data_IF_936545414820
#
_entry.id   IF_936545414820
#
_cell.length_a   1.000
_cell.length_b   1.000
_cell.length_c   1.000
_cell.angle_alpha   90.00
_cell.angle_beta   90.00
_cell.angle_gamma   90.00
#
_symmetry.space_group_name_H-M   'P 1'
#
loop_
_entity.id
_entity.type
_entity.pdbx_description
1 polymer ?
#
# COMPACT_ATOMS: atom_id res chain seq x y z
N UNK A 1 13.73 5.81 -21.92
CA UNK A 1 13.75 4.80 -20.34
C UNK A 1 15.12 4.81 -20.37
N UNK A 2 16.06 4.50 -21.04
CA UNK A 2 17.77 4.03 -21.23
C UNK A 2 18.14 4.82 -19.34
N UNK A 3 18.18 6.31 -19.82
CA UNK A 3 18.67 7.37 -19.05
C UNK A 3 17.93 6.95 -17.12
N UNK A 4 16.96 6.98 -17.09
CA UNK A 4 15.98 6.27 -15.93
C UNK A 4 16.65 4.79 -14.77
N UNK A 5 16.67 3.69 -16.12
CA UNK A 5 17.02 2.55 -15.78
C UNK A 5 18.69 3.29 -14.98
N UNK A 6 19.58 3.48 -16.28
CA UNK A 6 20.90 3.91 -15.53
C UNK A 6 21.01 4.30 -14.38
N UNK A 7 20.35 5.78 -13.88
CA UNK A 7 20.26 5.92 -13.11
C UNK A 7 19.83 5.00 -11.13
N UNK A 8 18.81 4.17 -11.79
CA UNK A 8 18.28 3.83 -10.77
C UNK A 8 19.34 2.11 -10.27
N UNK A 9 20.04 2.01 -11.42
CA UNK A 9 20.85 0.93 -11.86
C UNK A 9 22.86 1.13 -10.63
N UNK A 10 22.81 2.89 -10.49
CA UNK A 10 23.91 3.26 -10.27
C UNK A 10 24.03 4.26 -9.08
N UNK A 11 22.86 4.75 -8.93
CA UNK A 11 23.04 5.82 -7.82
C UNK A 11 23.25 5.66 -6.28
N UNK A 12 23.98 6.11 -5.33
CA UNK A 12 24.04 6.23 -4.10
C UNK A 12 23.93 7.31 -3.18
N UNK A 13 23.53 7.27 -2.11
CA UNK A 13 22.62 8.51 -1.50
C UNK A 13 21.14 8.08 -0.83
N UNK A 14 20.79 9.53 -0.56
CA UNK A 14 18.93 9.00 0.40
C UNK A 14 18.11 9.25 -1.06
N UNK A 15 17.12 8.68 -0.63
CA UNK A 15 16.06 8.32 -1.78
C UNK A 15 15.20 9.49 -1.58
N UNK A 16 15.31 10.66 -1.03
CA UNK A 16 14.84 12.01 -1.66
C UNK A 16 15.85 12.44 -2.29
N UNK A 17 16.68 11.84 -2.41
CA UNK A 17 17.92 13.17 -3.18
C UNK A 17 18.13 12.35 -4.93
N UNK A 18 17.86 11.05 -4.81
CA UNK A 18 17.46 10.56 -6.13
C UNK A 18 15.84 11.01 -6.74
N UNK A 19 14.72 11.00 -5.76
CA UNK A 19 13.64 11.23 -6.41
C UNK A 19 13.82 12.88 -6.94
N UNK A 20 14.72 13.60 -6.44
CA UNK A 20 14.91 14.97 -6.99
C UNK A 20 15.49 14.96 -8.33
N UNK A 21 17.10 14.14 -8.90
CA UNK A 21 16.96 13.46 -9.62
C UNK A 21 15.95 12.98 -10.82
N UNK A 22 15.18 11.95 -10.36
CA UNK A 22 14.31 11.72 -11.06
C UNK A 22 13.18 12.73 -11.55
N UNK A 23 12.60 13.35 -10.96
CA UNK A 23 11.92 14.57 -10.94
C UNK A 23 12.58 15.52 -12.33
N UNK A 24 13.44 15.86 -12.07
CA UNK A 24 13.97 17.37 -12.43
C UNK A 24 14.15 15.98 -14.08
N UNK A 25 14.74 14.81 -14.10
CA UNK A 25 14.27 14.10 -15.31
C UNK A 25 12.99 14.28 -16.00
N UNK A 26 12.15 13.96 -15.08
CA UNK A 26 10.42 13.63 -16.12
C UNK A 26 10.53 15.32 -16.20
N UNK A 27 10.86 16.79 -15.30
CA UNK A 27 10.28 18.06 -15.98
C UNK A 27 10.75 18.16 -17.45
N UNK A 28 12.00 17.58 -17.78
CA UNK A 28 12.51 18.05 -19.26
C UNK A 28 11.77 16.71 -20.45
N UNK A 29 10.75 16.06 -19.89
CA UNK A 29 9.90 15.51 -20.85
C UNK A 29 8.83 15.61 -21.27
N UNK A 30 8.13 15.79 -22.19
CA UNK A 30 7.37 16.05 -22.62
C UNK A 30 5.91 15.84 -21.92
N UNK A 31 4.53 15.94 -21.77
CA UNK A 31 3.67 15.74 -20.84
C UNK A 31 2.97 14.24 -21.22
N UNK A 32 2.86 14.05 -22.53
CA UNK A 32 2.05 12.64 -22.89
C UNK A 32 3.99 11.56 -22.16
N UNK A 33 4.93 11.94 -22.36
CA UNK A 33 6.17 10.57 -22.39
C UNK A 33 6.51 10.98 -20.69
N UNK A 34 6.02 11.59 -20.21
CA UNK A 34 6.14 12.09 -18.73
C UNK A 34 5.19 10.96 -17.51
N UNK A 35 4.17 10.96 -18.33
CA UNK A 35 3.26 9.97 -17.14
C UNK A 35 3.92 8.39 -17.47
N UNK A 36 4.23 8.49 -18.75
CA UNK A 36 5.16 6.73 -19.19
C UNK A 36 6.26 6.87 -17.96
N UNK A 37 6.77 7.82 -18.37
CA UNK A 37 8.15 7.93 -17.40
C UNK A 37 8.17 7.96 -15.73
N UNK A 38 7.21 8.74 -15.52
CA UNK A 38 6.90 8.13 -14.15
C UNK A 38 5.90 6.90 -13.55
N UNK A 39 5.49 6.63 -14.58
CA UNK A 39 4.97 5.09 -14.45
C UNK A 39 5.77 4.25 -14.42
N UNK A 40 6.80 4.18 -15.08
CA UNK A 40 8.14 3.29 -15.37
C UNK A 40 8.98 3.72 -13.91
N UNK A 41 9.23 4.64 -13.41
CA UNK A 41 9.65 5.30 -11.74
C UNK A 41 9.57 3.88 -11.00
N UNK A 42 7.79 4.39 -11.00
CA UNK A 42 7.11 3.81 -9.52
C UNK A 42 7.23 2.38 -10.02
N UNK A 43 7.12 1.66 -11.07
CA UNK A 43 7.40 -0.27 -10.99
C UNK A 43 8.60 -0.18 -11.25
N UNK A 44 9.81 0.18 -11.29
CA UNK A 44 11.00 -0.04 -11.21
C UNK A 44 12.03 0.26 -9.82
N UNK A 45 11.85 1.15 -9.39
CA UNK A 45 12.15 1.88 -8.40
C UNK A 45 12.94 0.98 -6.99
N UNK A 46 12.23 0.02 -6.71
CA UNK A 46 12.16 -0.91 -5.86
C UNK A 46 12.46 -2.52 -6.68
N UNK A 47 12.60 -2.45 -8.34
CA UNK A 47 13.09 -4.00 -8.39
C UNK A 47 14.41 -3.83 -8.40
N UNK A 48 15.21 -2.38 -8.99
CA UNK A 48 16.20 -2.62 -9.79
C UNK A 48 17.54 -2.19 -8.34
N UNK A 49 18.37 -3.51 -7.98
CA UNK A 49 19.39 -3.27 -7.09
C UNK A 49 20.78 -2.06 -7.57
N UNK A 50 21.11 -1.13 -6.80
CA UNK A 50 21.91 0.05 -7.88
C UNK A 50 23.05 -0.71 -7.35
N UNK A 51 23.99 -0.35 -8.37
CA UNK A 51 25.79 -0.61 -7.52
C UNK A 51 26.44 -0.03 -6.74
N UNK A 52 25.59 1.35 -6.58
CA UNK A 52 25.89 2.51 -6.07
C UNK A 52 26.97 3.02 -6.30
N UNK A 53 27.71 3.43 -7.82
CA UNK A 53 29.09 3.79 -8.55
C UNK A 53 28.82 5.12 -8.04
N UNK A 54 27.59 5.64 -8.32
CA UNK A 54 26.82 7.24 -9.09
C UNK A 54 26.44 7.48 -7.63
N UNK A 55 26.91 8.20 -6.79
CA UNK A 55 26.92 9.49 -5.89
C UNK A 55 25.65 10.46 -6.36
N UNK A 56 24.45 10.26 -5.81
CA UNK A 56 23.43 11.49 -6.45
C UNK A 56 23.95 13.02 -5.07
N UNK A 57 23.57 14.28 -6.04
CA UNK A 57 23.73 15.41 -5.17
C UNK A 57 22.80 15.49 -4.01
N UNK A 58 23.14 16.11 -3.11
CA UNK A 58 22.19 15.88 -1.73
C UNK A 58 21.61 17.60 -2.25
N UNK A 59 19.92 17.11 -1.73
CA UNK A 59 19.15 18.52 -2.38
C UNK A 59 18.73 18.64 -1.28
N UNK A 60 18.31 17.74 -0.07
CA UNK A 60 17.82 18.05 1.40
C UNK A 60 18.81 18.08 2.67
N UNK A 61 18.08 19.38 2.98
CA UNK A 61 19.05 19.60 4.87
C UNK A 61 18.22 18.52 5.84
N UNK A 62 19.24 18.22 6.46
CA UNK A 62 18.16 17.29 7.66
C UNK A 62 17.12 17.79 8.21
N UNK A 63 16.06 17.22 8.32
CA UNK A 63 14.88 17.48 8.72
C UNK A 63 14.10 18.15 7.52
N UNK A 64 14.56 18.22 6.94
CA UNK A 64 13.44 19.50 5.49
C UNK A 64 12.24 18.12 5.28
N UNK A 65 12.84 16.79 4.85
CA UNK A 65 11.71 15.85 4.83
C UNK A 65 11.00 15.49 5.73
N UNK A 66 11.18 15.51 6.61
CA UNK A 66 10.57 15.52 7.76
C UNK A 66 9.24 16.94 8.01
N UNK A 67 9.68 17.78 8.20
CA UNK A 67 8.60 19.44 7.64
C UNK A 67 8.29 19.34 6.29
N UNK A 68 8.60 18.35 5.27
CA UNK A 68 7.34 18.77 4.67
C UNK A 68 6.65 17.32 4.54
N UNK A 69 6.84 16.11 5.51
CA UNK A 69 5.89 15.39 5.89
C UNK A 69 4.79 15.55 6.81
N UNK A 70 5.36 16.60 8.05
CA UNK A 70 4.01 17.20 8.62
C UNK A 70 3.37 17.59 7.93
N UNK A 71 3.91 18.73 7.13
CA UNK A 71 2.70 19.59 6.55
C UNK A 71 1.87 19.05 5.39
N UNK A 72 2.53 18.38 4.51
CA UNK A 72 2.31 17.91 3.28
C UNK A 72 1.72 15.94 3.13
N UNK A 73 2.27 15.12 4.01
CA UNK A 73 2.06 13.83 4.11
C UNK A 73 0.60 13.37 3.94
N UNK A 74 0.21 13.81 4.54
CA UNK A 74 -1.77 13.43 4.65
C UNK A 74 -2.34 13.66 3.34
N UNK A 75 -2.39 14.80 2.92
CA UNK A 75 -2.31 15.58 1.88
C UNK A 75 -2.17 14.30 0.31
N UNK A 76 -1.03 13.85 0.58
CA UNK A 76 -0.42 13.15 -0.54
C UNK A 76 -1.16 12.16 -0.23
N UNK A 77 -0.97 11.36 0.67
CA UNK A 77 -2.10 10.05 1.13
C UNK A 77 -3.11 9.75 1.01
N UNK A 78 -4.01 10.98 1.24
CA UNK A 78 -5.07 11.14 0.42
C UNK A 78 -5.31 11.31 -1.22
N UNK A 79 -4.76 12.18 -1.62
CA UNK A 79 -4.70 12.12 -3.04
C UNK A 79 -4.74 10.47 -3.47
N UNK A 80 -2.97 9.65 -3.16
CA UNK A 80 -3.30 8.23 -3.28
C UNK A 80 -4.58 7.30 -3.31
N UNK A 81 -4.92 7.69 -2.01
CA UNK A 81 -5.88 7.09 -1.73
C UNK A 81 -7.20 7.26 -2.57
N UNK A 82 -7.46 8.57 -3.12
CA UNK A 82 -8.72 8.85 -3.96
C UNK A 82 -8.71 8.42 -5.00
N UNK A 83 -7.45 8.32 -5.47
CA UNK A 83 -6.94 8.26 -7.31
C UNK A 83 -7.55 6.42 -7.04
N UNK A 84 -6.90 5.56 -6.47
CA UNK A 84 -7.34 4.04 -6.04
C UNK A 84 -8.35 3.77 -5.77
N UNK A 85 -8.92 4.30 -5.06
CA UNK A 85 -11.00 4.65 -4.86
C UNK A 85 -11.65 4.57 -6.36
N UNK A 86 -10.99 5.61 -7.21
CA UNK A 86 -11.79 5.77 -8.27
C UNK A 86 -11.10 5.02 -9.15
N UNK A 87 -9.74 4.47 -9.45
CA UNK A 87 -9.61 3.01 -10.56
C UNK A 87 -10.39 2.22 -10.01
N UNK A 88 -10.71 2.03 -9.01
CA UNK A 88 -11.36 0.64 -8.80
C UNK A 88 -12.68 0.70 -9.11
N UNK A 89 -13.51 1.80 -8.86
CA UNK A 89 -15.11 2.19 -8.88
C UNK A 89 -14.83 2.41 -10.41
N UNK A 90 -14.21 3.03 -10.92
CA UNK A 90 -14.74 3.30 -12.77
C UNK A 90 -13.74 2.20 -13.41
N UNK A 91 -12.67 0.95 -13.09
CA UNK A 91 -12.11 -0.17 -14.02
C UNK A 91 -11.26 0.91 -14.71
N UNK A 92 -10.38 1.88 -14.18
CA UNK A 92 -9.56 2.18 -15.21
C UNK A 92 -8.28 0.98 -15.04
N UNK A 93 -7.71 1.34 -16.40
CA UNK A 93 -5.78 0.73 -16.67
C UNK A 93 -5.12 1.05 -15.59
N UNK A 94 -4.29 0.33 -15.49
CA UNK A 94 -2.65 1.02 -15.05
C UNK A 94 -1.68 2.08 -15.25
N UNK A 95 -1.96 2.09 -16.86
CA UNK A 95 -1.48 3.64 -17.30
C UNK A 95 -2.74 5.10 -16.67
N UNK A 96 -3.89 5.11 -16.74
CA UNK A 96 -5.10 5.75 -16.51
C UNK A 96 -5.03 6.06 -14.73
N UNK A 97 -4.36 4.66 -14.02
CA UNK A 97 -4.33 4.91 -12.98
C UNK A 97 -2.86 6.36 -12.49
N UNK A 98 -2.04 6.08 -13.10
CA UNK A 98 -0.58 6.72 -13.30
C UNK A 98 -0.81 8.10 -14.11
N UNK A 99 -1.39 8.33 -14.93
CA UNK A 99 -1.89 9.20 -15.16
C UNK A 99 -3.02 10.27 -14.53
N UNK A 100 -3.58 9.84 -13.52
CA UNK A 100 -4.85 10.85 -12.55
C UNK A 100 -4.08 10.62 -11.38
N UNK A 101 -3.16 9.96 -10.87
CA UNK A 101 -2.00 10.07 -10.08
C UNK A 101 -1.26 11.25 -10.17
N UNK A 102 -0.48 11.43 -11.20
CA UNK A 102 0.33 12.43 -11.73
C UNK A 102 -0.66 13.54 -11.65
N UNK A 103 -1.53 13.89 -11.95
CA UNK A 103 -2.48 15.07 -12.25
C UNK A 103 -2.97 15.85 -11.08
N UNK A 104 -3.38 14.32 -10.17
CA UNK A 104 -3.78 14.83 -8.97
C UNK A 104 -2.66 15.54 -7.98
N UNK A 105 -1.28 14.76 -8.06
CA UNK A 105 -0.25 14.93 -7.15
C UNK A 105 0.12 16.41 -7.45
N UNK A 106 0.66 16.60 -8.67
CA UNK A 106 1.33 17.54 -9.17
C UNK A 106 0.97 18.61 -10.30
N UNK A 107 -0.44 18.30 -11.00
CA UNK A 107 -0.70 19.48 -11.69
C UNK A 107 -1.61 20.34 -10.96
N UNK A 108 -2.80 19.98 -10.14
CA UNK A 108 -3.75 19.94 -9.52
C UNK A 108 -3.89 20.25 -7.95
N UNK A 109 -2.73 20.56 -7.30
CA UNK A 109 -1.69 20.27 -6.13
C UNK A 109 -1.40 21.58 -5.13
N UNK A 110 -1.17 21.06 -3.88
CA UNK A 110 -1.22 22.06 -3.08
C UNK A 110 0.55 22.06 -3.01
N UNK A 111 1.35 21.55 -3.82
CA UNK A 111 2.50 21.29 -3.87
C UNK A 111 3.38 22.01 -5.31
N UNK A 112 3.51 23.55 -4.90
CA UNK A 112 3.82 24.13 -5.68
C UNK A 112 5.46 24.59 -6.06
N UNK A 113 5.86 24.24 -4.89
CA UNK A 113 7.82 24.40 -4.55
C UNK A 113 8.44 23.12 -5.47
N UNK A 114 9.32 23.05 -5.81
CA UNK A 114 10.03 21.82 -6.46
C UNK A 114 10.24 21.14 -5.53
N UNK A 115 10.95 21.70 -4.51
CA UNK A 115 10.94 20.27 -3.27
C UNK A 115 9.76 20.10 -2.70
N UNK A 116 8.57 20.11 -2.17
CA UNK A 116 7.51 19.99 -2.25
C UNK A 116 7.27 19.12 -3.48
N UNK A 117 7.32 18.66 -4.88
CA UNK A 117 6.81 17.89 -5.91
C UNK A 117 7.76 16.85 -5.54
N UNK A 118 9.49 17.45 -5.26
CA UNK A 118 9.62 16.08 -5.07
C UNK A 118 9.34 14.96 -3.90
N UNK A 119 9.12 15.68 -2.90
CA UNK A 119 8.25 15.10 -1.31
C UNK A 119 7.47 14.30 -2.15
N UNK A 120 6.65 14.93 -2.71
CA UNK A 120 5.47 14.45 -3.34
C UNK A 120 5.44 13.15 -4.22
N UNK A 121 6.41 12.98 -4.95
CA UNK A 121 7.49 11.89 -5.91
C UNK A 121 8.20 11.04 -4.63
N UNK A 122 8.69 11.20 -4.04
CA UNK A 122 9.60 10.42 -2.63
C UNK A 122 8.02 9.43 -1.95
N UNK A 123 7.25 10.07 -1.41
CA UNK A 123 6.05 9.65 -0.59
C UNK A 123 5.33 8.68 -1.59
N UNK A 124 4.98 9.18 -2.79
CA UNK A 124 4.15 7.98 -3.91
C UNK A 124 5.46 6.91 -3.89
N UNK A 125 6.73 6.99 -4.15
CA UNK A 125 7.56 5.83 -4.55
C UNK A 125 7.88 5.31 -3.13
N UNK A 126 7.63 6.03 -1.75
CA UNK A 126 7.44 4.66 -0.83
C UNK A 126 6.06 4.31 -0.38
N UNK A 127 5.22 4.62 -1.05
CA UNK A 127 3.32 4.38 -0.28
C UNK A 127 3.49 2.04 -1.26
N UNK A 128 3.09 1.52 0.12
CA UNK A 128 3.34 0.07 -0.01
C UNK A 128 2.17 -0.71 -1.09
N UNK A 129 1.18 0.39 -1.80
CA UNK A 129 0.02 -0.02 -2.96
C UNK A 129 1.04 1.02 -4.14
N UNK A 130 2.30 0.70 -4.20
CA UNK A 130 3.16 1.27 -5.28
C UNK A 130 4.30 0.04 -5.92
N UNK A 131 3.79 -0.74 -7.05
CA UNK A 131 3.10 -0.43 -8.12
C UNK A 131 2.01 -0.81 -7.99
N UNK A 132 1.32 0.31 -8.77
CA UNK A 132 -0.22 -0.60 -8.86
C UNK A 132 -0.92 -1.45 -9.43
N UNK A 133 -1.38 -2.29 -9.00
CA UNK A 133 -2.06 -3.67 -9.94
C UNK A 133 -3.52 -3.46 -10.51
N UNK A 134 -4.18 -3.85 -11.36
CA UNK A 134 -5.37 -4.12 -11.51
C UNK A 134 -6.00 -5.22 -11.12
N UNK A 135 -6.72 -4.67 -10.19
CA UNK A 135 -7.45 -6.10 -9.03
C UNK A 135 -9.03 -6.29 -9.55
N UNK A 136 -9.27 -5.69 -10.75
CA UNK A 136 -10.53 -6.34 -11.13
C UNK A 136 -11.84 -5.66 -10.41
N UNK A 137 -13.15 -5.97 -10.39
CA UNK A 137 -14.19 -5.67 -9.72
C UNK A 137 -14.17 -6.52 -8.18
N UNK A 138 -14.46 -5.62 -7.01
CA UNK A 138 -14.59 -6.31 -5.69
C UNK A 138 -15.74 -6.87 -5.63
N UNK A 139 -16.12 -7.85 -4.81
CA UNK A 139 -17.68 -8.59 -4.62
C UNK A 139 -18.22 -7.61 -3.57
N UNK A 140 -19.11 -6.92 -4.06
CA UNK A 140 -19.67 -6.15 -3.05
C UNK A 140 -21.10 -6.72 -2.66
N UNK A 141 -21.70 -6.97 -1.29
CA UNK A 141 -22.85 -7.54 -1.31
C UNK A 141 -23.79 -6.96 -0.12
N UNK A 142 -25.20 -6.92 -0.25
CA UNK A 142 -25.90 -6.33 1.11
C UNK A 142 -25.60 -7.03 2.16
N UNK A 143 -25.96 -6.82 3.52
CA UNK A 143 -25.72 -6.74 4.65
C UNK A 143 -26.34 -8.41 4.94
N UNK A 144 -27.90 -7.98 4.65
CA UNK A 144 -29.40 -9.39 4.71
C UNK A 144 -28.52 -10.46 3.90
N UNK A 145 -28.26 -10.47 2.49
CA UNK A 145 -27.72 -11.49 1.57
C UNK A 145 -26.15 -12.02 2.13
N UNK A 146 -24.90 -11.33 2.89
CA UNK A 146 -23.97 -11.74 3.45
C UNK A 146 -24.32 -12.48 5.13
N UNK A 147 -25.63 -11.80 5.64
CA UNK A 147 -25.70 -12.70 6.87
C UNK A 147 -26.38 -13.97 6.33
N UNK A 148 -27.46 -13.93 5.50
CA UNK A 148 -27.69 -15.04 4.69
C UNK A 148 -26.73 -16.20 4.39
N UNK A 149 -25.48 -15.95 3.83
CA UNK A 149 -24.71 -17.05 3.23
C UNK A 149 -24.05 -17.73 4.67
N UNK A 150 -23.64 -16.73 5.93
CA UNK A 150 -23.28 -17.46 7.20
C UNK A 150 -23.80 -18.66 7.93
N UNK A 151 -25.64 -18.00 7.89
CA UNK A 151 -26.16 -18.69 8.51
C UNK A 151 -26.72 -20.32 7.70
N UNK A 152 -26.39 -20.35 6.21
CA UNK A 152 -26.50 -21.51 5.41
C UNK A 152 -25.56 -22.11 5.78
N UNK A 153 -24.20 -21.57 5.73
CA UNK A 153 -22.90 -22.06 6.27
C UNK A 153 -22.27 -21.97 7.28
N UNK A 154 -23.14 -22.03 8.55
CA UNK A 154 -23.11 -21.60 10.20
C UNK A 154 -21.98 -22.95 10.67
N UNK A 155 -21.94 -23.88 10.30
CA UNK A 155 -21.29 -25.38 10.36
C UNK A 155 -19.88 -24.83 10.45
N UNK A 156 -19.25 -24.29 8.58
CA UNK A 156 -18.38 -23.89 8.42
C UNK A 156 -17.76 -22.94 9.13
N UNK A 157 -19.00 -21.43 9.44
CA UNK A 157 -18.38 -20.45 10.05
C UNK A 157 -17.62 -20.91 11.69
N UNK A 158 -18.29 -21.48 12.50
CA UNK A 158 -17.84 -22.32 13.65
C UNK A 158 -16.52 -23.26 13.22
N UNK A 159 -16.74 -24.05 12.81
CA UNK A 159 -15.10 -25.02 12.40
C UNK A 159 -13.84 -23.87 11.75
N UNK A 160 -14.40 -22.43 12.05
CA UNK A 160 -13.10 -21.69 10.98
C UNK A 160 -13.24 -20.93 12.24
N UNK A 161 -13.80 -20.78 13.18
CA UNK A 161 -13.81 -19.71 14.19
C UNK A 161 -12.82 -20.56 15.41
N UNK A 162 -13.04 -22.42 15.35
CA UNK A 162 -12.33 -23.33 16.10
C UNK A 162 -10.86 -22.89 15.94
N UNK A 163 -10.70 -22.80 14.14
CA UNK A 163 -9.43 -23.50 13.81
C UNK A 163 -8.72 -22.06 14.28
N UNK A 164 -9.31 -21.02 14.02
CA UNK A 164 -8.55 -19.66 14.20
C UNK A 164 -8.01 -19.84 16.34
N UNK A 165 -8.72 -20.40 16.98
CA UNK A 165 -8.87 -20.35 18.47
C UNK A 165 -7.60 -21.15 18.74
N UNK A 166 -7.14 -22.25 17.70
CA UNK A 166 -5.85 -23.36 18.30
C UNK A 166 -4.80 -22.40 18.22
N UNK A 167 -3.62 -22.75 18.83
CA UNK A 167 -2.64 -21.84 19.25
C UNK A 167 -1.20 -22.55 18.39
N UNK A 168 -1.74 -23.06 17.53
CA UNK A 168 -0.26 -23.48 15.86
C UNK A 168 0.27 -22.67 15.58
N UNK A 169 1.75 -22.88 15.56
CA UNK A 169 3.23 -22.81 15.53
C UNK A 169 3.00 -21.87 14.02
N UNK A 170 2.50 -22.17 13.07
CA UNK A 170 2.85 -21.58 12.05
C UNK A 170 1.31 -21.00 11.42
N UNK A 171 1.56 -19.93 10.58
CA UNK A 171 0.51 -19.17 10.13
C UNK A 171 0.06 -20.12 8.58
N UNK A 172 0.92 -20.93 8.70
CA UNK A 172 0.30 -22.08 7.00
C UNK A 172 -0.59 -22.79 7.61
N UNK A 173 -0.17 -23.46 9.02
CA UNK A 173 -1.07 -24.89 9.23
C UNK A 173 -2.55 -24.10 9.31
N UNK A 174 -3.30 -22.85 10.22
CA UNK A 174 -4.15 -22.35 10.23
C UNK A 174 -4.75 -22.05 9.00
N UNK A 175 -3.53 -21.33 7.93
CA UNK A 175 -4.44 -20.88 6.26
C UNK A 175 -4.76 -22.41 5.64
N UNK A 176 -3.78 -23.40 5.66
CA UNK A 176 -4.59 -24.76 5.25
C UNK A 176 -5.68 -25.26 5.70
N UNK A 177 -5.72 -25.32 7.22
CA UNK A 177 -7.23 -25.83 7.47
C UNK A 177 -8.12 -24.91 7.29
N UNK A 178 -8.24 -23.59 7.39
CA UNK A 178 -9.05 -22.55 6.68
C UNK A 178 -9.48 -22.86 5.35
N UNK A 179 -8.82 -23.53 4.28
CA UNK A 179 -8.37 -23.20 2.97
C UNK A 179 -9.03 -25.20 2.46
N UNK A 180 -9.19 -26.29 3.56
CA UNK A 180 -10.15 -27.66 3.44
C UNK A 180 -11.26 -27.07 3.31
N UNK A 181 -11.68 -26.25 4.45
CA UNK A 181 -13.13 -25.55 4.62
C UNK A 181 -13.76 -24.87 3.83
N UNK A 182 -13.07 -24.26 3.32
CA UNK A 182 -13.81 -23.46 1.66
C UNK A 182 -14.11 -24.39 1.07
N UNK A 183 -12.99 -25.45 0.55
CA UNK A 183 -13.16 -26.05 -0.76
C UNK A 183 -14.24 -26.54 -1.29
N UNK A 184 -14.59 -26.41 -2.14
CA UNK A 184 -16.24 -27.12 -2.91
C UNK A 184 -16.54 -26.26 -2.16
N UNK A 185 -16.81 -25.00 -2.10
CA UNK A 185 -17.89 -24.01 -1.88
C UNK A 185 -17.78 -23.16 -3.46
N UNK A 186 -19.06 -22.13 -4.09
CA UNK A 186 -18.60 -21.38 -4.59
C UNK A 186 -17.55 -20.04 -4.17
N UNK A 187 -17.80 -19.40 -5.06
CA UNK A 187 -16.37 -18.18 -4.84
C UNK A 187 -17.14 -17.14 -3.94
N UNK A 188 -18.50 -16.77 -4.05
CA UNK A 188 -18.85 -15.77 -3.68
C UNK A 188 -19.34 -16.37 -1.67
N UNK A 189 -19.73 -17.59 -2.02
CA UNK A 189 -19.45 -18.23 -0.18
C UNK A 189 -18.05 -18.31 0.37
N UNK A 190 -17.29 -18.94 -0.34
CA UNK A 190 -15.62 -18.51 0.15
C UNK A 190 -15.00 -17.13 0.38
N UNK A 191 -15.64 -16.12 -0.36
CA UNK A 191 -15.19 -14.88 0.06
C UNK A 191 -16.08 -14.37 1.63
N UNK A 192 -16.97 -14.70 1.48
CA UNK A 192 -18.34 -14.58 2.96
C UNK A 192 -17.59 -15.14 3.88
N UNK A 193 -16.91 -16.30 4.05
CA UNK A 193 -16.23 -17.29 4.87
C UNK A 193 -14.76 -16.92 5.52
N UNK A 194 -14.34 -16.07 4.06
CA UNK A 194 -12.91 -15.65 4.36
C UNK A 194 -12.96 -14.30 5.34
N UNK A 195 -14.51 -13.32 4.49
CA UNK A 195 -14.39 -12.26 5.33
C UNK A 195 -14.44 -12.27 6.73
N UNK A 196 -15.73 -12.91 7.46
CA UNK A 196 -15.37 -13.95 9.04
C UNK A 196 -14.40 -13.89 9.22
N UNK A 197 -13.11 -15.04 8.69
CA UNK A 197 -12.20 -15.15 9.15
C UNK A 197 -11.18 -14.71 9.67
N UNK A 198 -10.92 -13.47 8.56
CA UNK A 198 -10.24 -11.98 8.95
C UNK A 198 -11.30 -11.32 9.96
N UNK A 199 -12.37 -10.86 10.41
CA UNK A 199 -13.25 -10.35 11.23
C UNK A 199 -12.91 -11.00 12.55
N UNK A 200 -13.00 -12.51 12.38
CA UNK A 200 -12.31 -12.84 13.89
C UNK A 200 -10.95 -12.57 14.04
N UNK A 201 -10.11 -12.89 13.36
CA UNK A 201 -8.68 -12.74 13.33
C UNK A 201 -8.05 -11.85 14.13
N UNK A 202 -8.75 -10.01 13.39
CA UNK A 202 -8.53 -9.15 13.87
C UNK A 202 -8.91 -8.66 15.20
N UNK A 203 -9.93 -9.16 15.58
CA UNK A 203 -10.26 -8.88 17.17
C UNK A 203 -9.43 -9.59 18.09
N UNK A 204 -8.60 -10.84 17.78
CA UNK A 204 -7.81 -11.55 18.21
C UNK A 204 -6.77 -10.98 18.76
N UNK A 205 -6.25 -10.39 17.13
CA UNK A 205 -4.90 -9.36 17.62
C UNK A 205 -4.95 -8.15 18.48
N UNK A 206 -6.19 -7.70 18.04
CA UNK A 206 -6.60 -6.46 19.10
C UNK A 206 -6.42 -6.46 20.87
N UNK A 207 -7.35 -7.79 21.23
CA UNK A 207 -7.26 -8.60 22.08
C UNK A 207 -6.08 -8.26 22.77
N UNK A 208 -4.90 -9.12 21.96
CA UNK A 208 -3.66 -9.50 22.43
C UNK A 208 -3.21 -8.52 22.81
N UNK A 209 -2.86 -7.64 21.93
CA UNK A 209 -2.23 -5.55 22.05
C UNK A 209 -3.02 -4.86 23.41
N UNK A 210 -4.31 -5.19 23.74
CA UNK A 210 -4.49 -4.61 24.41
C UNK A 210 -4.53 -5.59 26.32
N UNK A 211 -3.94 -6.70 25.86
CA UNK A 211 -3.58 -7.55 27.12
C UNK A 211 -2.50 -6.55 27.31
N UNK A 212 -1.24 -6.92 26.29
CA UNK A 212 -0.21 -6.35 26.50
C UNK A 212 0.28 -4.79 27.01
N UNK A 213 -0.49 -3.81 26.38
CA UNK A 213 -0.75 -2.36 27.23
C UNK A 213 -1.17 -2.50 28.13
N UNK A 214 -2.01 -2.99 29.15
CA UNK A 214 -2.39 -3.31 30.57
C UNK A 214 -1.29 -4.13 31.17
N UNK A 215 -0.60 -4.85 30.95
CA UNK A 215 0.55 -5.44 31.61
C UNK A 215 1.54 -4.69 31.78
N UNK A 216 1.90 -3.67 30.57
CA UNK A 216 2.97 -2.67 30.66
C UNK A 216 2.70 -1.41 31.12
N UNK A 217 1.34 -1.24 31.84
CA UNK A 217 0.79 0.20 32.44
C UNK A 217 0.71 -0.72 33.76
N UNK A 218 0.51 -1.85 34.30
CA UNK A 218 0.68 -2.72 35.92
C UNK A 218 2.13 -3.08 36.27
N UNK A 219 3.02 -2.43 35.66
CA UNK A 219 4.26 -2.33 36.24
C UNK A 219 4.70 -0.86 36.75
N UNK A 220 4.05 -0.88 38.17
CA UNK A 220 4.59 0.35 39.20
C UNK A 220 5.89 0.30 38.84
N UNK A 221 6.78 1.23 39.05
CA UNK A 221 8.46 1.31 39.71
C UNK A 221 8.33 0.33 40.63
N UNK A 222 9.53 -0.38 40.45
CA UNK A 222 10.28 -1.15 41.51
C UNK A 222 11.81 -0.26 41.32
N UNK A 223 11.39 0.92 42.08
CA UNK A 223 12.65 1.70 43.08
C UNK A 223 13.04 1.14 44.03
#
# INVERSE_FOLDING_TARGET
MDNYIKILETWSGELEDLCYELYSMLMKENAEKRIQCFQFICEKIGEVDSDESVKVERYFTEGEVDSLKELYGKYVDEAINSVRRKVVSQKLSVHEFYALLWNTVFSDSLLTLEKERVFGLLWIVADNGIPYYELGTPLSMENDEYKRIIEENKKSSERISYILSIPLEQRTETSSLILKELSGKDEVTQAVLLAQAFAINSKREMKGFTQVIQALQEEPEKK
#
